data_IF_566931729876
#
_entry.id   IF_566931729876
#
_cell.length_a   1.000
_cell.length_b   1.000
_cell.length_c   1.000
_cell.angle_alpha   90.00
_cell.angle_beta   90.00
_cell.angle_gamma   90.00
#
_symmetry.space_group_name_H-M   'P 1'
#
loop_
_entity.id
_entity.type
_entity.pdbx_description
1 polymer ?
#
# COMPACT_ATOMS: atom_id res chain seq x y z
N UNK A 1 -11.32 1.84 -23.84
CA UNK A 1 -10.33 2.27 -22.89
C UNK A 1 -8.91 2.20 -22.85
N UNK A 2 -8.00 3.07 -22.62
CA UNK A 2 -6.89 3.00 -22.51
C UNK A 2 -6.56 2.35 -21.18
N UNK A 3 -5.47 1.17 -20.79
CA UNK A 3 -4.69 0.53 -20.35
C UNK A 3 -4.39 1.75 -19.16
N UNK A 4 -4.34 1.31 -18.06
CA UNK A 4 -4.31 2.22 -16.65
C UNK A 4 -3.24 1.64 -16.31
N UNK A 5 -2.37 3.31 -16.32
CA UNK A 5 -1.10 3.18 -16.16
C UNK A 5 -0.57 2.66 -14.59
N UNK A 6 0.33 1.82 -14.65
CA UNK A 6 1.06 1.13 -13.87
C UNK A 6 2.29 1.55 -13.00
N UNK A 7 2.51 2.55 -11.46
CA UNK A 7 3.69 2.73 -11.18
C UNK A 7 4.11 2.05 -10.17
N UNK A 8 5.53 1.54 -10.07
CA UNK A 8 5.81 0.73 -9.27
C UNK A 8 7.58 1.12 -8.02
N UNK A 9 7.60 2.25 -8.50
CA UNK A 9 8.79 2.99 -7.86
C UNK A 9 8.89 4.23 -7.58
N UNK A 10 9.22 4.91 -6.17
CA UNK A 10 9.09 5.94 -5.94
C UNK A 10 10.07 6.82 -7.39
N UNK A 11 11.14 6.22 -7.61
CA UNK A 11 11.59 7.24 -8.64
C UNK A 11 11.15 7.49 -9.92
N UNK A 12 10.01 6.51 -10.27
CA UNK A 12 8.89 6.57 -11.29
C UNK A 12 7.89 7.44 -10.93
N UNK A 13 7.65 7.56 -9.69
CA UNK A 13 6.69 8.32 -9.54
C UNK A 13 6.77 10.00 -9.46
N UNK A 14 7.81 10.05 -8.90
CA UNK A 14 8.63 11.40 -8.64
C UNK A 14 8.27 12.32 -10.30
N UNK A 15 9.21 11.63 -10.66
CA UNK A 15 9.59 11.52 -12.22
C UNK A 15 8.39 11.86 -13.08
N UNK A 16 7.09 11.43 -12.49
CA UNK A 16 6.05 11.54 -13.50
C UNK A 16 5.70 12.54 -12.63
N UNK A 17 5.99 13.34 -12.05
CA UNK A 17 5.01 13.89 -11.18
C UNK A 17 5.86 15.39 -11.32
N UNK A 18 6.89 15.53 -11.93
CA UNK A 18 7.94 16.28 -12.21
C UNK A 18 8.54 17.47 -11.12
N UNK A 19 8.74 15.98 -9.70
CA UNK A 19 9.40 15.95 -8.54
C UNK A 19 10.90 15.99 -8.80
N UNK A 20 11.88 16.39 -7.40
CA UNK A 20 13.17 15.58 -7.43
C UNK A 20 13.73 14.18 -7.70
N UNK A 21 14.44 13.46 -7.76
CA UNK A 21 14.80 12.68 -7.86
C UNK A 21 14.62 12.23 -6.08
N UNK A 22 14.33 11.31 -5.53
CA UNK A 22 14.05 10.83 -4.41
C UNK A 22 15.41 10.11 -3.58
N UNK A 23 15.55 11.05 -1.97
CA UNK A 23 16.46 11.10 -1.07
C UNK A 23 16.81 9.40 -0.32
N UNK A 24 15.70 8.83 -0.97
CA UNK A 24 15.64 7.43 -0.20
C UNK A 24 14.59 6.79 -1.39
N UNK A 25 15.26 5.44 -1.36
CA UNK A 25 14.54 4.24 -3.07
C UNK A 25 13.53 3.86 -2.94
N UNK A 26 13.05 3.57 -1.39
CA UNK A 26 11.72 2.94 -1.46
C UNK A 26 10.54 3.91 -0.46
N UNK A 27 11.34 5.14 -0.08
CA UNK A 27 10.42 6.04 0.77
C UNK A 27 10.80 7.61 0.50
N UNK A 28 9.25 8.21 0.07
CA UNK A 28 9.34 9.77 -0.27
C UNK A 28 8.58 10.28 0.26
N UNK A 29 8.60 11.13 1.45
CA UNK A 29 7.49 12.44 1.36
C UNK A 29 7.84 14.02 1.02
N UNK A 30 6.72 14.40 0.44
CA UNK A 30 6.71 15.35 -0.48
C UNK A 30 6.02 16.55 0.09
N UNK A 31 5.92 18.26 -0.01
CA UNK A 31 5.11 18.99 0.50
C UNK A 31 3.92 18.17 -1.07
N UNK A 32 2.42 18.44 -0.77
CA UNK A 32 1.53 18.01 -1.58
C UNK A 32 1.82 19.28 -1.96
N UNK A 33 1.39 20.66 -1.92
CA UNK A 33 1.79 21.25 -2.97
C UNK A 33 2.08 21.37 -3.97
N UNK A 34 3.12 20.50 -3.57
CA UNK A 34 4.37 20.28 -4.66
C UNK A 34 4.04 19.32 -6.26
N UNK A 35 2.79 18.66 -5.32
CA UNK A 35 2.40 17.86 -6.65
C UNK A 35 1.70 18.35 -7.54
N UNK A 36 1.78 17.86 -9.20
CA UNK A 36 1.16 18.29 -10.42
C UNK A 36 1.34 16.53 -10.98
N UNK A 37 -0.53 17.19 -11.47
CA UNK A 37 -1.02 15.94 -11.98
C UNK A 37 -0.92 16.54 -13.52
N UNK A 38 -0.12 15.54 -14.65
CA UNK A 38 0.04 15.65 -15.83
C UNK A 38 -1.30 16.12 -16.77
N UNK A 39 -1.54 16.35 -17.42
CA UNK A 39 -2.75 16.69 -18.38
C UNK A 39 -2.99 15.51 -18.65
N UNK A 40 -2.13 14.99 -19.37
CA UNK A 40 -2.18 13.28 -20.61
C UNK A 40 -2.88 12.58 -19.19
N UNK A 41 -2.35 12.35 -17.91
CA UNK A 41 -3.13 11.56 -16.59
C UNK A 41 -4.52 11.84 -16.23
N UNK A 42 -4.93 13.11 -16.79
CA UNK A 42 -6.11 13.34 -15.81
C UNK A 42 -7.29 12.70 -16.63
N UNK A 43 -8.52 11.86 -16.03
CA UNK A 43 -8.83 11.22 -16.56
C UNK A 43 -8.34 9.60 -16.91
N UNK A 44 -8.00 9.34 -16.82
CA UNK A 44 -6.86 8.03 -17.17
C UNK A 44 -6.97 7.63 -15.92
N UNK A 45 -6.31 6.27 -15.67
CA UNK A 45 -6.88 5.76 -14.53
C UNK A 45 -5.03 4.88 -14.14
N UNK A 46 -4.63 5.23 -13.01
CA UNK A 46 -2.92 5.07 -12.55
C UNK A 46 -3.03 4.06 -11.38
N UNK A 47 -2.33 3.33 -11.33
CA UNK A 47 -2.02 1.84 -10.57
C UNK A 47 -0.69 2.32 -9.38
N UNK A 48 -0.41 2.22 -8.47
CA UNK A 48 0.37 2.62 -8.15
C UNK A 48 0.56 1.54 -7.06
N UNK A 49 2.02 0.71 -7.13
CA UNK A 49 2.35 -0.31 -6.59
C UNK A 49 2.78 0.59 -4.78
N UNK A 50 3.05 1.54 -4.12
CA UNK A 50 3.10 2.15 -3.24
C UNK A 50 2.18 2.14 -2.13
N UNK A 51 2.40 2.78 -0.93
CA UNK A 51 1.41 2.97 -0.31
C UNK A 51 1.55 4.35 -0.49
N UNK A 52 0.60 4.96 -0.31
CA UNK A 52 0.32 6.57 -0.03
C UNK A 52 -0.29 7.48 1.20
N UNK A 53 0.13 7.95 1.95
CA UNK A 53 -0.68 9.04 2.97
C UNK A 53 -0.64 10.55 2.68
N UNK A 54 -1.92 10.59 2.36
CA UNK A 54 -1.80 12.67 1.95
C UNK A 54 -2.29 12.83 3.45
N UNK A 55 -1.59 14.18 4.07
CA UNK A 55 -2.55 14.85 4.70
C UNK A 55 -2.37 16.33 4.16
N UNK A 56 -3.76 16.56 4.25
CA UNK A 56 -3.83 18.01 3.87
C UNK A 56 -4.62 18.85 5.08
N UNK A 57 -3.89 19.81 5.16
CA UNK A 57 -4.03 21.32 5.96
C UNK A 57 -5.56 22.39 5.22
N UNK A 58 -6.38 22.45 5.59
CA UNK A 58 -7.48 23.42 5.11
C UNK A 58 -7.87 22.95 3.53
N UNK A 59 -8.03 21.84 3.45
CA UNK A 59 -8.36 21.46 2.21
C UNK A 59 -10.33 21.22 2.42
N UNK A 60 -10.84 21.94 1.23
CA UNK A 60 -12.29 21.53 0.72
C UNK A 60 -12.63 21.34 -0.05
N UNK A 61 -13.34 19.80 -0.29
CA UNK A 61 -12.97 19.49 -1.26
C UNK A 61 -13.54 17.95 -1.60
N UNK A 62 -14.02 17.35 -2.58
CA UNK A 62 -14.19 15.86 -3.16
C UNK A 62 -12.98 14.95 -3.46
N UNK A 63 -12.28 14.03 -3.95
CA UNK A 63 -11.20 13.89 -4.27
C UNK A 63 -11.66 12.52 -4.66
N UNK A 64 -11.85 12.02 -6.08
CA UNK A 64 -12.52 10.44 -6.42
C UNK A 64 -11.53 9.55 -5.78
N UNK A 65 -12.02 8.97 -5.22
CA UNK A 65 -11.24 7.55 -4.74
C UNK A 65 -11.87 6.23 -5.35
N UNK A 66 -10.89 5.64 -5.98
CA UNK A 66 -11.61 4.20 -6.71
C UNK A 66 -13.20 4.89 -7.20
N UNK A 67 -14.12 3.72 -7.01
CA UNK A 67 -15.62 4.62 -7.33
C UNK A 67 -16.21 5.20 -6.04
N UNK A 68 -15.49 5.91 -5.74
CA UNK A 68 -16.30 7.10 -4.95
C UNK A 68 -15.47 8.44 -4.47
N UNK A 69 -15.66 9.00 -3.38
CA UNK A 69 -15.15 10.57 -3.40
C UNK A 69 -14.68 9.85 -1.72
N UNK A 70 -13.55 10.74 -1.67
CA UNK A 70 -13.34 11.41 -0.55
C UNK A 70 -13.58 13.04 -0.30
N UNK A 71 -14.34 13.21 0.79
CA UNK A 71 -15.19 14.49 1.71
C UNK A 71 -13.94 14.91 2.42
N UNK A 72 -13.17 15.99 2.27
CA UNK A 72 -13.00 16.64 3.46
C UNK A 72 -13.20 18.17 3.46
N UNK A 73 -13.96 18.52 4.60
CA UNK A 73 -14.76 19.38 4.86
C UNK A 73 -13.58 20.11 5.47
N UNK A 74 -12.47 19.93 6.67
CA UNK A 74 -11.60 21.04 6.93
C UNK A 74 -10.50 20.61 7.37
N UNK A 75 -9.43 20.21 6.18
CA UNK A 75 -8.49 19.34 6.32
C UNK A 75 -8.37 17.75 6.97
N UNK A 76 -7.50 17.25 6.44
CA UNK A 76 -7.45 15.53 7.06
C UNK A 76 -6.57 14.71 6.44
N UNK A 77 -6.42 13.70 6.85
CA UNK A 77 -5.82 12.15 5.93
C UNK A 77 -6.34 11.54 5.43
N UNK A 78 -5.69 10.94 4.18
CA UNK A 78 -6.27 9.99 3.52
C UNK A 78 -4.93 8.70 3.35
N UNK A 79 -5.55 7.75 2.85
CA UNK A 79 -5.19 6.52 2.98
C UNK A 79 -5.07 5.78 1.67
N UNK A 80 -3.93 5.41 1.22
CA UNK A 80 -4.09 4.77 -0.51
C UNK A 80 -3.17 3.47 0.08
N UNK A 81 -3.71 2.50 -0.16
CA UNK A 81 -3.03 1.00 -0.49
C UNK A 81 -2.27 0.60 -1.99
N UNK A 82 -1.28 -0.11 -1.72
CA UNK A 82 -0.46 -0.78 -3.05
C UNK A 82 -1.81 -0.80 -4.24
N UNK A 83 -1.50 -1.35 -5.32
CA UNK A 83 -2.47 -1.42 -6.37
C UNK A 83 -3.66 -1.59 -6.51
N UNK A 84 -4.04 -0.20 -5.76
CA UNK A 84 -5.02 0.56 -5.65
C UNK A 84 -5.37 1.37 -7.37
N UNK A 85 -6.66 1.17 -7.95
CA UNK A 85 -6.87 2.01 -9.08
C UNK A 85 -7.30 3.70 -8.55
N UNK A 86 -6.84 4.48 -9.31
CA UNK A 86 -7.36 5.70 -8.97
C UNK A 86 -7.23 6.61 -10.23
N UNK A 87 -8.12 7.66 -10.39
CA UNK A 87 -8.65 8.30 -11.41
C UNK A 87 -7.62 9.82 -11.12
N UNK A 88 -7.20 10.74 -11.41
CA UNK A 88 -6.55 12.08 -11.05
C UNK A 88 -7.50 12.73 -11.83
N UNK A 89 -7.78 13.95 -10.89
CA UNK A 89 -8.91 14.73 -11.84
C UNK A 89 -7.99 16.30 -11.64
N UNK A 90 -8.55 17.12 -12.66
CA UNK A 90 -8.02 18.50 -12.61
C UNK A 90 -8.05 19.54 -11.31
N UNK A 91 -8.59 18.94 -10.47
CA UNK A 91 -8.99 19.63 -9.55
C UNK A 91 -7.76 19.50 -8.23
N UNK A 92 -6.50 20.28 -8.84
CA UNK A 92 -5.42 20.30 -7.84
C UNK A 92 -6.13 21.48 -7.43
N UNK A 93 -6.33 21.93 -5.88
CA UNK A 93 -6.71 22.63 -5.58
C UNK A 93 -4.91 23.03 -4.43
N UNK A 94 -4.15 24.14 -4.77
CA UNK A 94 -3.39 24.73 -3.90
C UNK A 94 -3.84 24.77 -2.25
N UNK A 95 -3.11 23.15 -1.80
CA UNK A 95 -3.34 23.34 -0.65
C UNK A 95 -2.27 22.87 0.16
N UNK A 96 -1.76 23.24 1.82
CA UNK A 96 -0.91 23.06 2.22
C UNK A 96 -0.74 21.46 3.04
N UNK A 97 0.08 20.69 3.37
CA UNK A 97 0.40 19.23 4.20
C UNK A 97 1.36 18.58 3.27
N UNK A 98 1.68 17.21 3.80
CA UNK A 98 2.55 16.47 3.28
C UNK A 98 1.69 15.21 2.47
N UNK A 99 2.21 14.33 1.59
CA UNK A 99 2.43 13.43 1.39
C UNK A 99 3.38 12.53 1.28
N UNK A 100 3.35 11.06 1.98
CA UNK A 100 4.27 10.46 2.11
C UNK A 100 3.72 8.88 1.35
N UNK A 101 5.08 8.72 0.39
CA UNK A 101 4.80 7.67 -0.37
C UNK A 101 6.03 6.69 0.16
N UNK A 102 5.42 5.30 0.51
CA UNK A 102 6.48 4.36 0.62
C UNK A 102 6.09 2.97 -0.33
N UNK A 103 7.49 2.17 -0.43
CA UNK A 103 7.01 0.75 -1.06
C UNK A 103 7.40 -0.50 -0.06
N UNK A 104 6.22 -1.37 0.04
CA UNK A 104 5.87 -2.24 0.86
C UNK A 104 7.31 -2.74 1.18
N UNK A 105 7.96 -2.54 0.31
CA UNK A 105 9.94 -3.08 0.86
C UNK A 105 10.41 -2.62 1.62
N UNK A 106 9.92 -1.17 2.09
CA UNK A 106 10.35 -0.42 3.34
C UNK A 106 10.58 -0.88 4.43
N UNK A 107 9.16 -1.90 4.11
CA UNK A 107 8.12 -2.27 5.68
C UNK A 107 9.20 -3.68 6.29
N UNK A 108 9.76 -4.12 4.96
CA UNK A 108 9.81 -5.66 5.27
C UNK A 108 11.15 -6.06 6.07
N UNK A 109 11.15 -6.93 7.17
CA UNK A 109 11.81 -6.95 8.13
C UNK A 109 11.06 -6.92 9.37
N UNK A 110 9.92 -5.78 9.50
CA UNK A 110 9.77 -5.02 10.61
C UNK A 110 8.17 -6.00 11.08
N UNK A 111 8.33 -5.47 11.94
CA UNK A 111 6.26 -6.29 12.51
C UNK A 111 5.65 -5.22 11.78
N UNK A 112 5.62 -3.81 11.69
CA UNK A 112 4.94 -3.08 10.65
C UNK A 112 4.53 -3.43 9.50
N UNK A 113 5.00 -4.49 9.04
CA UNK A 113 4.36 -4.93 7.14
C UNK A 113 3.31 -6.29 7.64
N UNK A 114 3.16 -6.87 8.62
CA UNK A 114 2.08 -7.62 8.88
C UNK A 114 0.90 -6.57 9.48
N UNK A 115 1.45 -5.99 10.26
CA UNK A 115 0.34 -4.58 10.97
C UNK A 115 -0.26 -3.95 10.44
N UNK A 116 0.38 -3.44 9.35
CA UNK A 116 -0.45 -2.43 8.30
C UNK A 116 -1.39 -2.84 7.10
N UNK A 117 -1.43 -4.34 6.90
CA UNK A 117 -2.47 -4.80 6.26
C UNK A 117 -3.94 -5.26 6.88
N UNK A 118 -4.03 -4.77 8.46
CA UNK A 118 -5.18 -5.07 9.47
C UNK A 118 -5.75 -3.54 9.45
N UNK A 119 -4.95 -2.33 8.86
CA UNK A 119 -5.33 -1.32 9.01
C UNK A 119 -6.32 -1.20 7.99
N UNK A 120 -8.01 -0.95 8.53
CA UNK A 120 -9.07 -0.70 7.59
C UNK A 120 -8.62 0.75 6.54
N UNK A 121 -8.34 1.54 6.71
CA UNK A 121 -8.44 3.25 6.02
C UNK A 121 -7.29 2.83 5.20
N UNK A 122 -6.51 1.83 4.78
CA UNK A 122 -5.53 1.12 3.63
C UNK A 122 -6.47 0.62 2.41
N UNK A 123 -7.78 -0.10 3.15
CA UNK A 123 -9.33 -0.97 2.27
C UNK A 123 -9.42 0.30 1.46
N UNK A 124 -10.04 -0.35 0.08
CA UNK A 124 -10.65 0.48 -1.02
C UNK A 124 -11.64 0.68 -0.49
N UNK A 125 -12.44 0.13 0.50
CA UNK A 125 -13.87 0.28 0.92
C UNK A 125 -14.52 1.30 2.13
N UNK A 126 -13.32 1.97 2.31
CA UNK A 126 -13.20 3.40 3.15
C UNK A 126 -12.96 4.61 2.20
N UNK A 127 -14.61 5.03 1.86
CA UNK A 127 -14.32 5.93 0.77
C UNK A 127 -13.92 7.50 1.58
N UNK A 128 -14.18 7.39 3.25
CA UNK A 128 -14.10 8.75 3.96
C UNK A 128 -12.68 9.09 4.22
N UNK A 129 -12.48 10.45 4.20
CA UNK A 129 -11.07 10.85 5.23
C UNK A 129 -11.42 10.75 6.24
N UNK A 130 -9.96 10.70 6.85
CA UNK A 130 -9.73 10.97 8.68
C UNK A 130 -9.99 12.65 8.95
N UNK A 131 -10.88 12.93 9.43
CA UNK A 131 -11.06 14.00 10.20
C UNK A 131 -10.54 14.50 11.24
N UNK A 132 -9.46 15.19 11.27
CA UNK A 132 -8.74 15.57 12.59
C UNK A 132 -9.08 16.82 13.25
N UNK A 133 -9.17 17.46 14.22
CA UNK A 133 -9.05 17.99 15.32
C UNK A 133 -7.99 19.07 14.97
N UNK A 134 -7.91 19.97 15.45
CA UNK A 134 -6.76 21.18 15.77
C UNK A 134 -5.36 20.71 16.65
N UNK A 135 -6.00 19.61 17.23
CA UNK A 135 -5.05 18.91 18.25
C UNK A 135 -4.52 17.94 17.57
N UNK A 136 -5.16 17.18 16.52
CA UNK A 136 -5.09 16.27 16.23
C UNK A 136 -4.24 16.36 15.02
N UNK A 137 -4.38 17.39 14.19
CA UNK A 137 -3.91 18.00 12.97
C UNK A 137 -1.93 18.20 13.79
N UNK A 138 -2.28 18.87 14.62
CA UNK A 138 -0.70 19.10 15.43
C UNK A 138 0.51 18.53 15.90
N UNK A 139 -0.63 16.86 16.35
CA UNK A 139 0.43 15.60 16.42
C UNK A 139 0.94 14.78 15.07
N UNK A 140 -0.21 14.84 13.91
CA UNK A 140 0.13 14.53 12.58
C UNK A 140 1.29 15.33 11.75
N UNK A 141 0.76 16.62 12.19
CA UNK A 141 2.38 17.52 11.67
C UNK A 141 3.00 17.52 12.06
N UNK A 142 3.88 17.03 13.58
CA UNK A 142 4.78 17.34 14.24
C UNK A 142 5.49 15.77 13.95
N UNK A 143 4.94 14.41 13.30
CA UNK A 143 5.31 13.37 13.20
C UNK A 143 5.38 13.46 11.65
N UNK A 144 5.30 13.93 10.74
CA UNK A 144 5.40 14.51 9.67
C UNK A 144 6.57 15.52 9.07
N UNK A 145 6.99 16.07 10.07
CA UNK A 145 8.07 17.31 10.24
C UNK A 145 9.42 16.45 10.73
N UNK A 146 9.06 15.80 11.82
CA UNK A 146 10.21 14.55 11.93
C UNK A 146 10.86 13.56 10.83
N UNK A 147 9.76 13.12 10.54
CA UNK A 147 10.00 12.43 8.92
C UNK A 147 11.05 13.46 7.98
N UNK A 148 10.41 14.21 7.93
CA UNK A 148 11.10 15.23 6.83
C UNK A 148 12.50 15.56 7.04
N UNK A 149 12.77 15.76 8.61
CA UNK A 149 13.85 16.18 8.89
C UNK A 149 15.01 14.90 9.09
N UNK A 150 14.29 13.73 9.45
CA UNK A 150 15.27 12.60 9.30
C UNK A 150 15.66 12.00 7.76
N UNK A 151 14.45 12.30 7.02
CA UNK A 151 14.80 12.27 5.35
C UNK A 151 16.17 13.36 5.04
N UNK A 152 16.44 14.32 5.48
CA UNK A 152 17.04 15.54 5.13
C UNK A 152 18.33 15.28 5.29
N UNK A 153 18.57 14.62 6.76
CA UNK A 153 19.89 14.22 7.40
C UNK A 153 20.42 13.90 6.76
N UNK A 154 21.89 13.36 6.79
CA UNK A 154 23.00 12.23 6.49
C UNK A 154 22.69 10.61 6.73
N UNK A 155 22.16 9.92 5.65
CA UNK A 155 21.45 8.31 5.91
C UNK A 155 22.65 8.02 6.54
N UNK A 156 21.91 7.12 8.00
CA UNK A 156 23.09 6.22 8.80
C UNK A 156 22.54 4.98 9.15
N UNK A 157 22.87 3.91 9.23
CA UNK A 157 22.36 2.68 9.67
C UNK A 157 21.22 2.58 10.54
N UNK A 158 21.52 3.62 10.76
CA UNK A 158 19.63 3.73 12.19
C UNK A 158 18.57 4.72 11.33
N UNK A 159 18.60 5.85 10.08
CA UNK A 159 17.55 6.15 9.90
C UNK A 159 16.27 5.41 9.61
N UNK A 160 17.11 4.34 8.89
CA UNK A 160 15.63 3.37 8.41
C UNK A 160 14.85 2.69 10.15
N UNK A 161 15.19 2.43 10.75
CA UNK A 161 14.73 2.08 12.32
C UNK A 161 13.99 3.64 12.61
N UNK A 162 14.60 4.14 12.58
CA UNK A 162 13.95 5.81 13.34
C UNK A 162 12.76 6.32 12.19
N UNK A 163 12.71 5.97 10.89
CA UNK A 163 11.89 6.02 9.67
C UNK A 163 10.54 5.17 10.07
N UNK A 164 10.64 3.82 10.31
CA UNK A 164 9.90 2.57 10.73
C UNK A 164 9.44 3.09 11.94
N UNK A 165 10.00 3.47 13.01
CA UNK A 165 9.41 3.92 14.35
C UNK A 165 8.35 5.41 14.08
N UNK A 166 8.96 6.22 13.59
CA UNK A 166 8.25 7.15 12.93
C UNK A 166 7.03 7.14 11.94
N UNK A 167 6.99 6.20 11.28
CA UNK A 167 5.91 5.56 10.31
C UNK A 167 5.09 4.99 11.54
N UNK A 168 5.21 3.76 12.26
CA UNK A 168 4.86 3.00 12.75
C UNK A 168 3.69 4.23 13.95
N UNK A 169 4.58 4.97 14.95
CA UNK A 169 3.44 6.26 15.19
C UNK A 169 2.66 6.95 14.58
N UNK A 170 2.87 7.33 13.31
CA UNK A 170 2.03 8.12 12.31
C UNK A 170 0.56 7.14 12.31
N UNK A 171 0.91 6.13 11.77
CA UNK A 171 -0.54 4.50 11.89
C UNK A 171 -0.85 4.69 12.97
N UNK A 172 -0.40 4.25 13.78
CA UNK A 172 -1.08 4.08 15.32
C UNK A 172 -1.94 5.22 15.82
N UNK A 173 -1.46 6.91 15.74
CA UNK A 173 -2.58 7.83 15.76
C UNK A 173 -3.65 7.79 14.70
N UNK A 174 -3.59 7.50 13.67
CA UNK A 174 -4.34 7.25 12.70
C UNK A 174 -5.40 6.32 12.68
N UNK A 175 -4.55 4.97 13.52
CA UNK A 175 -5.63 4.04 13.23
C UNK A 175 -6.68 4.18 15.03
N UNK A 176 -6.04 5.27 15.95
CA UNK A 176 -6.45 5.37 17.14
C UNK A 176 -7.93 6.56 16.35
N UNK A 177 -7.60 7.50 15.80
CA UNK A 177 -8.36 8.42 15.31
C UNK A 177 -9.71 8.14 14.19
N UNK A 178 -9.30 7.32 13.76
CA UNK A 178 -10.02 6.41 12.39
C UNK A 178 -11.16 5.54 13.50
N UNK A 179 -10.54 4.67 14.30
CA UNK A 179 -11.95 4.23 15.28
C UNK A 179 -12.52 4.75 15.87
N UNK A 180 -12.31 6.03 16.63
CA UNK A 180 -12.81 7.16 16.99
C UNK A 180 -13.82 7.64 16.11
N UNK A 181 -13.69 8.23 15.12
CA UNK A 181 -14.63 8.46 14.10
C UNK A 181 -15.48 7.61 13.56
N UNK A 182 -14.96 5.93 13.18
CA UNK A 182 -15.57 5.25 12.41
C UNK A 182 -16.61 3.89 13.45
N UNK A 183 -16.20 4.18 14.79
CA UNK A 183 -16.03 2.53 15.28
C UNK A 183 -18.01 2.04 14.82
N UNK A 184 -18.90 2.86 14.21
CA UNK A 184 -19.67 2.10 13.95
C UNK A 184 -20.02 1.63 12.52
N UNK A 185 -19.27 2.22 11.84
CA UNK A 185 -19.49 1.65 10.16
C UNK A 185 -18.01 0.30 9.98
N UNK A 186 -18.53 -0.96 10.11
CA UNK A 186 -17.83 -2.08 9.96
C UNK A 186 -18.06 -1.89 8.27
N UNK A 187 -16.84 -2.06 7.41
CA UNK A 187 -17.54 -1.68 6.13
C UNK A 187 -17.09 -3.23 5.69
N UNK A 188 -18.31 -4.39 5.35
CA UNK A 188 -17.98 -5.40 4.39
C UNK A 188 -16.89 -5.33 3.83
N UNK A 189 -16.33 -4.46 2.63
CA UNK A 189 -15.44 -5.41 2.01
C UNK A 189 -14.34 -4.88 2.48
N UNK A 190 -13.96 -4.51 3.64
CA UNK A 190 -12.34 -4.62 4.44
C UNK A 190 -12.77 -5.98 5.59
N UNK A 191 -13.72 -6.01 5.80
CA UNK A 191 -13.52 -7.61 6.88
C UNK A 191 -13.28 -8.71 4.85
N UNK A 192 -13.73 -8.58 4.10
CA UNK A 192 -13.51 -9.41 2.65
C UNK A 192 -12.23 -9.76 2.49
N UNK A 193 -11.50 -8.13 2.23
CA UNK A 193 -10.16 -8.49 1.49
C UNK A 193 -9.21 -8.58 3.05
N UNK A 194 -9.50 -8.18 4.36
CA UNK A 194 -8.63 -8.96 5.45
C UNK A 194 -8.89 -10.59 5.55
N UNK A 195 -9.85 -10.85 5.59
CA UNK A 195 -9.88 -12.02 5.62
C UNK A 195 -9.72 -13.32 4.81
N UNK A 196 -9.62 -12.37 3.46
CA UNK A 196 -8.97 -13.27 1.98
C UNK A 196 -7.32 -13.40 2.50
N UNK A 197 -6.84 -12.03 3.05
CA UNK A 197 -5.41 -12.01 3.22
C UNK A 197 -5.24 -13.11 4.26
N UNK A 198 -5.96 -13.04 5.24
CA UNK A 198 -5.57 -13.84 6.40
C UNK A 198 -5.73 -15.34 6.10
N UNK A 199 -6.53 -15.64 5.16
CA UNK A 199 -6.76 -17.00 4.63
C UNK A 199 -5.97 -17.64 4.23
N UNK A 200 -5.07 -16.63 2.67
CA UNK A 200 -3.94 -16.73 1.90
C UNK A 200 -2.85 -17.44 2.88
N UNK A 201 -2.66 -16.33 3.97
CA UNK A 201 -1.51 -16.52 5.17
C UNK A 201 -1.46 -17.84 5.81
N UNK A 202 -2.74 -17.74 6.10
CA UNK A 202 -2.86 -19.49 7.14
C UNK A 202 -2.86 -20.62 5.95
N UNK A 203 -2.62 -20.82 4.96
CA UNK A 203 -2.53 -21.80 4.05
C UNK A 203 -1.69 -22.17 3.89
N UNK A 204 -0.48 -23.46 4.35
CA UNK A 204 0.31 -23.51 3.92
C UNK A 204 0.71 -24.88 3.61
N UNK A 205 -0.33 -25.74 2.76
CA UNK A 205 -0.68 -26.90 2.35
C UNK A 205 -0.38 -26.96 1.03
N UNK A 206 -1.00 -25.92 0.32
CA UNK A 206 -0.88 -25.51 -0.73
C UNK A 206 -1.47 -24.14 -1.25
N UNK A 207 -0.96 -23.78 -2.70
CA UNK A 207 -2.16 -22.39 -3.07
C UNK A 207 -3.13 -22.51 -2.79
N UNK A 208 -4.07 -21.53 -2.10
CA UNK A 208 -5.29 -22.09 -2.17
C UNK A 208 -5.75 -21.22 -3.92
N UNK A 209 -7.06 -22.19 -4.52
CA UNK A 209 -7.67 -21.71 -5.21
C UNK A 209 -8.64 -20.44 -5.00
N UNK A 210 -8.90 -19.93 -6.29
CA UNK A 210 -10.17 -18.95 -6.12
C UNK A 210 -11.34 -19.44 -5.89
N UNK A 211 -11.60 -20.40 -6.19
CA UNK A 211 -13.03 -21.30 -5.26
C UNK A 211 -12.64 -20.90 -4.16
N UNK A 212 -11.88 -21.92 -3.41
CA UNK A 212 -11.32 -21.54 -2.03
C UNK A 212 -11.27 -20.82 -1.33
N UNK A 213 -10.83 -20.08 -1.33
CA UNK A 213 -10.94 -18.32 -1.02
C UNK A 213 -12.54 -18.22 -1.22
N UNK A 214 -13.40 -18.04 -2.20
CA UNK A 214 -14.41 -17.09 -2.40
C UNK A 214 -15.64 -18.25 -0.94
N UNK A 215 -15.15 -19.41 -0.95
CA UNK A 215 -16.04 -20.61 -0.43
C UNK A 215 -15.99 -19.95 1.06
N UNK A 216 -14.71 -19.94 1.18
CA UNK A 216 -13.90 -19.61 2.54
C UNK A 216 -14.87 -17.81 3.17
N UNK A 217 -14.78 -17.06 2.11
CA UNK A 217 -15.82 -15.94 2.15
C UNK A 217 -17.09 -16.02 2.26
N UNK A 218 -17.89 -16.94 1.92
CA UNK A 218 -19.60 -17.34 1.80
C UNK A 218 -19.28 -16.24 0.21
N UNK A 219 -18.74 -15.91 -0.80
CA UNK A 219 -18.96 -15.56 -1.93
C UNK A 219 -18.60 -16.13 -2.84
N UNK A 220 -19.35 -16.09 -3.88
CA UNK A 220 -19.25 -16.22 -5.47
C UNK A 220 -18.08 -15.93 -6.03
N UNK A 221 -16.92 -17.01 -6.75
CA UNK A 221 -15.93 -16.24 -7.28
C UNK A 221 -15.74 -15.36 -8.30
N UNK A 222 -16.46 -15.46 -9.14
CA UNK A 222 -17.11 -14.74 -10.24
C UNK A 222 -17.44 -13.00 -9.16
N UNK A 223 -18.18 -12.92 -8.50
CA UNK A 223 -17.98 -11.59 -7.35
C UNK A 223 -17.33 -11.26 -6.80
N UNK A 224 -16.22 -11.97 -6.05
CA UNK A 224 -14.83 -11.71 -5.54
C UNK A 224 -13.99 -11.39 -6.56
N UNK A 225 -14.23 -11.80 -7.91
CA UNK A 225 -12.89 -11.51 -8.65
C UNK A 225 -13.55 -10.21 -9.19
N UNK A 226 -14.91 -10.07 -10.02
CA UNK A 226 -15.04 -8.87 -10.22
C UNK A 226 -15.20 -7.52 -8.85
N UNK A 227 -15.08 -7.77 -7.93
CA UNK A 227 -15.02 -6.61 -6.65
C UNK A 227 -13.78 -6.11 -6.68
N UNK A 228 -13.05 -7.16 -6.70
CA UNK A 228 -11.29 -6.80 -6.52
C UNK A 228 -10.97 -6.22 -7.54
N UNK A 229 -11.20 -6.59 -9.01
CA UNK A 229 -11.07 -6.21 -10.14
C UNK A 229 -11.27 -4.58 -9.73
N UNK A 230 -12.38 -4.46 -9.82
CA UNK A 230 -12.93 -3.32 -9.51
C UNK A 230 -12.51 -1.97 -8.12
N UNK A 231 -12.17 -2.59 -7.50
CA UNK A 231 -11.64 -1.92 -6.13
C UNK A 231 -9.93 -1.77 -6.38
N UNK A 232 -9.30 -3.05 -7.09
CA UNK A 232 -7.82 -2.56 -6.87
C UNK A 232 -6.98 -2.76 -8.32
N UNK A 233 -8.11 -3.06 -9.24
CA UNK A 233 -7.58 -3.41 -10.95
C UNK A 233 -6.67 -4.87 -10.95
N UNK A 234 -6.89 -5.55 -9.60
CA UNK A 234 -6.45 -6.73 -9.94
C UNK A 234 -7.78 -7.69 -9.68
N UNK A 235 -7.52 -9.16 -10.02
CA UNK A 235 -8.44 -10.08 -10.03
C UNK A 235 -7.96 -10.66 -9.38
N UNK A 236 -8.73 -11.84 -8.34
CA UNK A 236 -8.35 -12.91 -7.20
C UNK A 236 -7.54 -13.67 -7.14
N UNK A 237 -6.85 -14.21 -8.98
CA UNK A 237 -5.92 -15.02 -8.89
C UNK A 237 -4.23 -14.30 -8.44
N UNK A 238 -4.26 -13.02 -8.86
CA UNK A 238 -3.54 -12.22 -9.10
C UNK A 238 -2.95 -11.49 -7.65
N UNK A 239 -4.07 -11.25 -6.59
CA UNK A 239 -4.39 -11.41 -5.32
C UNK A 239 -3.57 -12.09 -4.61
N UNK A 240 -3.56 -13.71 -5.28
CA UNK A 240 -3.15 -14.78 -4.42
C UNK A 240 -1.45 -14.72 -4.47
N UNK A 241 -1.72 -14.91 -6.35
CA UNK A 241 -0.04 -14.80 -6.17
C UNK A 241 0.46 -13.47 -5.77
N UNK A 242 0.04 -12.61 -5.34
CA UNK A 242 0.67 -11.23 -4.91
C UNK A 242 0.94 -11.80 -3.46
N UNK A 243 0.10 -12.32 -2.51
CA UNK A 243 0.55 -12.36 -1.21
C UNK A 243 1.58 -13.51 -1.37
N UNK A 244 1.39 -14.44 -2.16
CA UNK A 244 2.79 -15.65 -1.72
C UNK A 244 3.62 -14.68 -2.32
N UNK A 245 4.34 -14.50 -3.32
CA UNK A 245 5.45 -13.46 -3.35
C UNK A 245 5.99 -12.24 -2.15
N UNK A 246 4.70 -12.30 -1.62
CA UNK A 246 5.28 -11.22 -0.17
C UNK A 246 5.41 -11.84 0.80
N UNK A 247 5.05 -13.10 0.90
CA UNK A 247 5.39 -14.39 2.10
C UNK A 247 6.50 -14.94 1.86
N UNK A 248 7.19 -15.17 0.66
CA UNK A 248 7.97 -15.31 -0.54
C UNK A 248 9.61 -14.68 -0.09
N UNK A 249 9.20 -13.68 0.10
CA UNK A 249 9.90 -12.21 0.36
C UNK A 249 10.43 -12.23 1.72
N UNK A 250 9.32 -12.30 2.47
CA UNK A 250 9.57 -12.38 4.11
C UNK A 250 10.22 -13.92 4.22
N UNK A 251 10.35 -14.76 4.13
CA UNK A 251 11.06 -16.02 4.14
C UNK A 251 12.19 -16.00 4.06
N UNK A 252 12.32 -15.19 2.62
CA UNK A 252 13.73 -15.46 2.13
C UNK A 252 15.35 -14.51 2.56
N UNK A 253 14.58 -13.29 3.18
CA UNK A 253 15.59 -12.99 3.68
C UNK A 253 15.60 -13.25 5.42
N UNK A 254 14.27 -14.08 6.17
CA UNK A 254 14.29 -13.95 7.49
C UNK A 254 15.06 -15.42 8.00
N UNK A 255 15.14 -16.49 6.89
CA UNK A 255 15.58 -17.94 7.19
C UNK A 255 16.90 -18.36 6.01
N UNK A 256 17.40 -19.49 5.92
CA UNK A 256 18.26 -20.23 5.82
C UNK A 256 17.76 -21.43 4.78
N UNK A 257 16.50 -21.06 4.99
CA UNK A 257 15.69 -22.15 4.48
C UNK A 257 16.30 -22.25 2.39
N UNK A 258 16.48 -23.47 2.12
CA UNK A 258 16.91 -23.61 0.54
C UNK A 258 15.79 -23.04 -0.51
N UNK A 259 16.11 -22.71 -1.66
CA UNK A 259 14.12 -21.89 -2.53
C UNK A 259 14.01 -23.65 -3.17
N UNK A 260 14.20 -24.68 -2.50
CA UNK A 260 13.22 -25.54 -2.54
C UNK A 260 12.20 -25.85 -1.56
N UNK A 261 12.38 -25.57 -0.30
CA UNK A 261 11.90 -25.78 0.69
C UNK A 261 10.93 -24.84 0.96
N UNK A 262 11.56 -23.36 0.64
CA UNK A 262 10.49 -22.33 0.47
C UNK A 262 9.23 -22.70 -0.66
N UNK A 263 9.87 -23.02 -1.69
CA UNK A 263 8.82 -23.59 -2.41
C UNK A 263 8.10 -24.37 -2.52
N UNK A 264 8.17 -25.52 -1.30
CA UNK A 264 6.83 -26.06 -0.71
C UNK A 264 6.38 -25.64 0.62
N UNK A 265 6.73 -25.11 1.52
CA UNK A 265 6.23 -24.25 2.40
C UNK A 265 5.00 -23.07 2.34
N UNK A 266 5.25 -22.62 0.72
CA UNK A 266 4.03 -21.92 0.07
C UNK A 266 3.38 -22.53 -0.83
N UNK A 267 3.21 -23.88 -0.97
CA UNK A 267 2.56 -24.93 -1.62
C UNK A 267 2.89 -25.21 -3.12
N UNK A 268 3.71 -24.47 -3.42
CA UNK A 268 4.23 -24.92 -4.68
C UNK A 268 4.45 -26.89 -5.13
N UNK A 269 3.99 -27.21 -5.84
CA UNK A 269 4.03 -28.73 -6.25
C UNK A 269 5.52 -29.07 -6.62
N UNK A 270 5.88 -27.67 -7.46
CA UNK A 270 7.60 -27.73 -8.00
C UNK A 270 7.78 -26.48 -7.68
N UNK A 271 9.51 -26.56 -7.03
CA UNK A 271 10.08 -25.30 -7.25
C UNK A 271 10.52 -23.99 -8.66
N UNK A 272 9.93 -25.06 -9.47
CA UNK A 272 10.56 -24.23 -11.05
C UNK A 272 8.67 -23.46 -11.12
N UNK A 273 8.05 -23.47 -10.48
CA UNK A 273 6.64 -22.98 -10.63
C UNK A 273 6.95 -22.23 -9.54
N UNK A 274 7.39 -22.10 -8.83
CA UNK A 274 7.91 -20.75 -7.80
C UNK A 274 8.76 -19.63 -8.40
N UNK A 275 9.78 -20.41 -8.99
CA UNK A 275 11.00 -19.22 -9.34
C UNK A 275 10.40 -18.85 -10.56
N UNK A 276 9.87 -19.28 -11.20
CA UNK A 276 9.18 -18.81 -12.75
C UNK A 276 8.19 -17.66 -11.94
N UNK A 277 7.17 -17.74 -11.27
CA UNK A 277 5.95 -16.72 -10.28
C UNK A 277 7.19 -15.64 -9.80
N UNK A 278 7.62 -16.34 -9.28
CA UNK A 278 8.40 -15.03 -8.33
C UNK A 278 9.56 -14.06 -9.54
N UNK A 279 10.33 -14.91 -10.62
CA UNK A 279 10.77 -13.98 -11.80
C UNK A 279 10.05 -12.78 -12.07
N UNK A 280 8.56 -13.41 -12.23
CA UNK A 280 7.41 -12.69 -13.09
C UNK A 280 7.07 -11.46 -12.78
N UNK A 281 7.32 -12.16 -11.13
CA UNK A 281 6.30 -10.78 -10.50
C UNK A 281 7.69 -9.74 -9.66
N UNK A 282 9.00 -10.18 -9.83
CA UNK A 282 9.88 -9.08 -9.12
C UNK A 282 11.08 -9.19 -9.71
N UNK A 283 10.86 -9.36 -11.09
CA UNK A 283 12.06 -9.05 -11.83
C UNK A 283 13.78 -9.50 -12.02
N UNK A 284 13.68 -10.44 -10.59
CA UNK A 284 14.66 -11.08 -9.80
C UNK A 284 14.24 -12.56 -9.51
N UNK A 285 15.68 -13.50 -9.69
CA UNK A 285 15.33 -14.90 -9.18
C UNK A 285 15.25 -14.61 -7.44
N UNK A 286 14.87 -15.83 -6.88
CA UNK A 286 14.49 -15.95 -5.56
C UNK A 286 16.05 -15.69 -5.06
N UNK A 287 17.28 -16.44 -5.85
CA UNK A 287 18.49 -16.20 -4.75
C UNK A 287 18.96 -15.23 -5.29
N UNK A 288 18.85 -14.36 -6.31
CA UNK A 288 19.70 -13.24 -6.76
C UNK A 288 18.96 -12.13 -5.80
N UNK A 289 17.66 -12.24 -4.86
CA UNK A 289 16.70 -11.43 -4.25
C UNK A 289 16.87 -11.53 -2.96
N UNK A 290 17.60 -12.73 -2.35
CA UNK A 290 17.99 -12.95 -0.90
C UNK A 290 19.80 -12.76 -0.96
N UNK A 291 20.56 -12.73 -1.92
CA UNK A 291 22.05 -12.39 -1.92
C UNK A 291 21.66 -10.51 -2.02
N UNK A 292 20.96 -9.82 -2.67
CA UNK A 292 20.80 -8.51 -2.45
C UNK A 292 20.74 -7.67 -1.36
N UNK A 293 19.84 -8.40 -0.34
CA UNK A 293 20.74 -8.19 0.78
C UNK A 293 19.88 -6.53 1.49
N UNK A 294 18.72 -6.88 1.26
CA UNK A 294 17.57 -5.40 1.61
C UNK A 294 17.83 -5.89 3.15
#
# INVERSE_FOLDING_TARGET
MESPITITSISALLRRLDLPAPLHPLIALVPTGNIRVKAADIGRGVIISLYKISFKIDFKGKIPYGRGTYDFEEGGISFTGPHQLSVPTSDVADYDGYTLFFHPDFLRGYPLAKTIQQYGYFSYAVAEALYLSDKEKKVIFAIFDAMLLELENNIDHFSHDVMIAQLDLLLNYSNRFYNRQFITRKNQYNDIICQMNTYISATDSHIPTVQEVADHLQVSPRYLSDMLKSLTGMGTQQHIHHQLIEKAKEILITTDDTIAEIAYQLGFEHPQSFNKLFRQKTNTSPLAFRKSGY
#
